data_IF_353327603548
#
_entry.id   IF_353327603548
#
_cell.length_a   1.000
_cell.length_b   1.000
_cell.length_c   1.000
_cell.angle_alpha   90.00
_cell.angle_beta   90.00
_cell.angle_gamma   90.00
#
_symmetry.space_group_name_H-M   'P 1'
#
loop_
_entity.id
_entity.type
_entity.pdbx_description
1 polymer ?
#
# COMPACT_ATOMS: atom_id res chain seq x y z
N UNK A 1 0.94 13.68 7.03
CA UNK A 1 0.11 13.28 7.84
C UNK A 1 -0.91 12.64 7.57
N UNK A 2 -1.64 11.74 6.74
CA UNK A 2 -2.03 10.50 5.90
C UNK A 2 -1.31 8.99 6.19
N UNK A 3 0.18 9.41 5.87
CA UNK A 3 0.81 7.80 6.18
C UNK A 3 0.41 7.75 7.35
N UNK A 4 1.22 9.14 8.63
CA UNK A 4 1.06 8.78 10.11
C UNK A 4 -0.13 8.01 10.58
N UNK A 5 -1.71 8.84 9.79
CA UNK A 5 -2.96 8.04 9.98
C UNK A 5 -2.75 6.03 9.47
N UNK A 6 -2.24 6.07 8.24
CA UNK A 6 -2.19 4.81 7.68
C UNK A 6 -1.41 3.96 8.79
N UNK A 7 0.10 4.29 9.49
CA UNK A 7 0.59 3.70 10.19
C UNK A 7 0.05 3.14 11.26
N UNK A 8 -0.46 4.11 11.81
CA UNK A 8 -1.71 4.24 12.91
C UNK A 8 -2.13 3.10 12.75
N UNK A 9 -3.25 3.48 12.41
CA UNK A 9 -4.54 2.85 11.62
C UNK A 9 -4.15 0.89 11.29
N UNK A 10 -2.81 1.02 10.58
CA UNK A 10 -2.56 -0.16 10.19
C UNK A 10 -1.83 -0.82 11.05
N UNK A 11 -1.39 -0.67 12.30
CA UNK A 11 -0.64 -1.09 13.99
C UNK A 11 -1.79 -1.86 14.24
N UNK A 12 -2.65 -0.40 14.94
CA UNK A 12 -4.55 -0.44 15.34
C UNK A 12 -4.78 -2.00 14.93
N UNK A 13 -4.82 -2.29 13.21
CA UNK A 13 -5.43 -3.83 12.90
C UNK A 13 -4.83 -5.00 13.19
N UNK A 14 -3.89 -4.33 13.40
CA UNK A 14 -2.87 -5.60 13.40
C UNK A 14 -2.75 -6.02 15.48
N UNK A 15 -2.74 -5.46 15.81
CA UNK A 15 -3.11 -5.31 17.10
C UNK A 15 -4.44 -6.33 17.27
N UNK A 16 -5.33 -5.54 16.81
CA UNK A 16 -7.08 -6.22 16.98
C UNK A 16 -6.84 -7.76 16.49
N UNK A 17 -6.11 -7.50 15.55
CA UNK A 17 -6.30 -9.35 14.92
C UNK A 17 -5.12 -10.06 15.78
N UNK A 18 -4.18 -10.01 16.14
CA UNK A 18 -2.93 -10.51 17.26
C UNK A 18 -4.43 -10.68 18.89
N UNK A 19 -5.00 -9.98 19.35
CA UNK A 19 -5.87 -10.10 20.01
C UNK A 19 -7.12 -10.81 20.05
N UNK A 20 -7.64 -10.77 18.69
CA UNK A 20 -8.94 -11.45 18.36
C UNK A 20 -8.18 -13.07 18.21
N UNK A 21 -7.22 -13.27 17.08
CA UNK A 21 -6.80 -14.51 17.55
C UNK A 21 -6.34 -15.12 18.27
N UNK A 22 -5.99 -14.70 19.46
CA UNK A 22 -5.12 -15.04 20.92
C UNK A 22 -6.85 -15.40 21.58
N UNK A 23 -8.01 -14.51 21.64
CA UNK A 23 -9.28 -14.96 22.26
C UNK A 23 -9.56 -16.25 21.45
N UNK A 24 -9.50 -16.29 20.23
CA UNK A 24 -10.47 -17.37 19.53
C UNK A 24 -9.40 -18.91 19.05
N UNK A 25 -8.39 -18.29 19.77
CA UNK A 25 -7.21 -19.86 20.06
C UNK A 25 -7.61 -20.14 21.08
N UNK A 26 -7.71 -19.70 22.24
CA UNK A 26 -8.07 -19.74 24.08
C UNK A 26 -9.99 -20.49 23.61
N UNK A 27 -10.61 -19.83 22.99
CA UNK A 27 -12.21 -20.52 22.85
C UNK A 27 -12.10 -21.69 22.16
N UNK A 28 -11.17 -21.62 20.99
CA UNK A 28 -11.13 -22.98 20.09
C UNK A 28 -10.46 -24.59 20.85
N UNK A 29 -9.89 -23.95 22.02
CA UNK A 29 -9.28 -25.22 22.92
C UNK A 29 -10.43 -25.05 23.43
N UNK A 30 -11.11 -24.25 24.44
CA UNK A 30 -12.07 -24.78 25.31
C UNK A 30 -14.02 -25.54 24.33
N UNK A 31 -13.50 -24.16 23.20
CA UNK A 31 -14.93 -25.77 22.48
C UNK A 31 -14.30 -26.52 21.80
N UNK A 32 -13.36 -27.15 21.37
CA UNK A 32 -12.94 -28.59 21.23
C UNK A 32 -12.99 -29.22 22.15
N UNK A 33 -13.14 -29.15 23.49
CA UNK A 33 -12.97 -29.85 25.14
C UNK A 33 -14.65 -29.78 24.74
N UNK A 34 -14.99 -29.05 24.54
CA UNK A 34 -16.63 -29.14 24.55
C UNK A 34 -17.58 -29.78 23.40
N UNK A 35 -16.68 -29.33 22.11
CA UNK A 35 -17.51 -30.17 21.02
C UNK A 35 -16.75 -31.73 21.02
N UNK A 36 -16.07 -32.23 21.36
CA UNK A 36 -15.99 -33.77 21.72
C UNK A 36 -17.25 -34.04 21.94
N UNK A 37 -18.57 -33.26 22.54
CA UNK A 37 -20.11 -33.96 23.07
C UNK A 37 -20.79 -33.40 22.07
N UNK A 38 -20.79 -32.75 21.23
CA UNK A 38 -22.07 -31.95 20.23
C UNK A 38 -21.58 -31.43 18.75
N UNK A 39 -20.35 -32.14 18.17
CA UNK A 39 -19.73 -31.27 16.95
C UNK A 39 -20.77 -30.96 15.65
N UNK A 40 -21.27 -31.42 15.09
CA UNK A 40 -21.92 -31.88 13.19
C UNK A 40 -22.26 -30.41 12.94
N UNK A 41 -23.18 -29.79 13.54
CA UNK A 41 -24.41 -29.07 12.57
C UNK A 41 -23.94 -27.38 12.35
N UNK A 42 -23.37 -26.95 13.32
CA UNK A 42 -23.28 -25.24 14.12
C UNK A 42 -22.05 -24.83 13.00
N UNK A 43 -21.16 -25.49 12.53
CA UNK A 43 -19.69 -25.15 12.14
C UNK A 43 -20.50 -24.53 10.84
N UNK A 44 -20.99 -24.38 9.99
CA UNK A 44 -21.29 -23.92 8.69
C UNK A 44 -21.66 -22.05 8.94
N UNK A 45 -22.49 -22.24 10.15
CA UNK A 45 -23.26 -20.99 10.09
C UNK A 45 -22.44 -19.90 11.11
N UNK A 46 -21.50 -19.78 11.64
CA UNK A 46 -20.52 -19.07 12.32
C UNK A 46 -19.40 -18.78 11.51
N UNK A 47 -19.11 -19.47 10.63
CA UNK A 47 -18.30 -19.13 9.37
C UNK A 47 -18.70 -17.67 8.43
N UNK A 48 -19.93 -18.27 8.08
CA UNK A 48 -20.33 -17.06 7.26
C UNK A 48 -20.73 -15.50 8.58
N UNK A 49 -20.59 -16.00 9.32
CA UNK A 49 -21.31 -14.49 10.18
C UNK A 49 -19.79 -13.62 10.19
N UNK A 50 -18.93 -14.14 10.59
CA UNK A 50 -17.17 -13.95 10.82
C UNK A 50 -16.91 -13.49 9.51
N UNK A 51 -17.09 -13.57 8.32
CA UNK A 51 -16.98 -13.49 7.12
C UNK A 51 -17.27 -11.83 6.49
N UNK A 52 -18.66 -11.57 6.97
CA UNK A 52 -19.12 -10.79 6.85
C UNK A 52 -19.42 -9.14 7.86
N UNK A 53 -18.44 -9.63 8.94
CA UNK A 53 -17.87 -8.27 9.44
C UNK A 53 -16.17 -7.30 9.58
N UNK A 54 -16.06 -8.41 8.13
CA UNK A 54 -14.33 -8.31 7.77
C UNK A 54 -14.74 -6.50 6.67
N UNK A 55 -15.72 -6.14 6.96
CA UNK A 55 -16.01 -5.69 5.51
C UNK A 55 -16.14 -3.56 5.51
N UNK A 56 -16.37 -3.90 6.48
CA UNK A 56 -16.52 -2.21 6.91
C UNK A 56 -15.36 -1.24 8.26
N UNK A 57 -14.64 0.19 7.79
CA UNK A 57 -15.28 1.30 7.21
C UNK A 57 -14.15 1.84 6.65
N UNK A 58 -13.07 1.63 6.57
CA UNK A 58 -12.15 2.28 5.70
C UNK A 58 -11.18 1.01 5.24
N UNK A 59 -11.17 1.11 4.10
CA UNK A 59 -9.71 -0.05 3.02
C UNK A 59 -8.76 0.49 3.27
N UNK A 60 -7.91 0.20 3.97
CA UNK A 60 -6.58 0.58 4.82
C UNK A 60 -5.63 0.36 2.91
N UNK A 61 -5.83 -0.49 2.49
CA UNK A 61 -5.74 -1.31 1.12
C UNK A 61 -5.33 0.06 0.31
N UNK A 62 -6.57 0.88 0.31
CA UNK A 62 -6.71 2.09 -0.31
C UNK A 62 -5.96 2.77 -0.20
N UNK A 63 -5.71 3.10 1.04
CA UNK A 63 -5.18 4.63 1.48
C UNK A 63 -3.57 4.27 1.24
N UNK A 64 -3.19 2.99 1.84
CA UNK A 64 -1.51 2.42 1.29
C UNK A 64 -1.89 2.71 -0.28
N UNK A 65 -2.42 2.45 -0.96
CA UNK A 65 -2.04 2.51 -2.48
C UNK A 65 -1.69 3.83 -2.60
N UNK A 66 -2.70 5.09 -2.44
CA UNK A 66 -2.65 6.05 -2.58
C UNK A 66 -1.40 6.51 -1.80
N UNK A 67 -1.39 6.59 -0.99
CA UNK A 67 0.10 6.78 -0.05
C UNK A 67 1.33 6.54 -0.86
N UNK A 68 1.76 4.65 -1.03
CA UNK A 68 2.68 4.18 -1.88
C UNK A 68 2.90 4.83 -3.19
N UNK A 69 1.56 5.50 -3.93
CA UNK A 69 1.90 6.02 -5.28
C UNK A 69 2.75 7.69 -5.13
N UNK A 70 1.95 7.97 -4.24
CA UNK A 70 1.99 9.58 -3.89
C UNK A 70 3.52 10.07 -3.69
N UNK A 71 3.54 8.82 -2.26
CA UNK A 71 5.24 9.65 -1.87
C UNK A 71 6.47 9.08 -2.94
N UNK A 72 6.16 7.69 -3.66
CA UNK A 72 7.25 7.79 -4.77
C UNK A 72 7.05 8.65 -5.88
N UNK A 73 5.69 9.31 -6.10
CA UNK A 73 5.86 10.56 -6.94
C UNK A 73 6.93 12.14 -6.14
N UNK A 74 6.16 11.59 -5.27
CA UNK A 74 7.18 12.87 -4.42
C UNK A 74 8.06 13.36 -4.38
N UNK A 75 9.00 11.57 -4.24
CA UNK A 75 10.48 11.94 -3.92
C UNK A 75 11.42 11.78 -5.54
N UNK A 76 10.32 11.30 -6.53
CA UNK A 76 10.80 11.45 -7.37
C UNK A 76 10.87 13.06 -8.23
N UNK A 77 9.86 13.81 -7.96
CA UNK A 77 9.78 15.16 -8.23
C UNK A 77 10.84 16.15 -7.24
N UNK A 78 10.78 15.65 -5.52
CA UNK A 78 11.81 16.08 -5.01
C UNK A 78 13.14 16.27 -5.00
N UNK A 79 13.35 14.50 -5.81
CA UNK A 79 14.75 14.58 -6.45
C UNK A 79 14.96 15.00 -7.82
N UNK A 80 14.65 14.98 -8.61
CA UNK A 80 14.59 15.33 -10.04
C UNK A 80 14.19 16.59 -10.54
N UNK A 81 13.56 17.54 -9.89
CA UNK A 81 12.94 18.75 -10.03
C UNK A 81 13.61 20.02 -9.56
N UNK A 82 13.24 19.77 -7.84
CA UNK A 82 13.20 20.18 -6.73
C UNK A 82 14.90 20.81 -6.17
N UNK A 83 15.66 19.86 -5.66
CA UNK A 83 16.76 19.39 -5.70
C UNK A 83 17.51 20.32 -6.50
N UNK A 84 17.57 19.89 -7.92
CA UNK A 84 18.25 21.07 -8.72
C UNK A 84 18.26 22.02 -9.00
N UNK A 85 16.60 22.68 -8.95
CA UNK A 85 16.46 23.56 -8.88
C UNK A 85 17.11 24.51 -7.53
N UNK A 86 17.12 24.13 -6.41
CA UNK A 86 17.27 24.30 -5.30
C UNK A 86 18.99 24.43 -5.19
N UNK A 87 19.63 23.82 -5.51
CA UNK A 87 21.29 24.11 -5.77
C UNK A 87 21.19 24.68 -6.64
N UNK A 88 20.59 25.42 -7.99
CA UNK A 88 20.84 25.98 -8.69
C UNK A 88 20.67 28.22 -8.07
N UNK A 89 19.30 27.57 -7.35
CA UNK A 89 19.03 29.37 -6.56
C UNK A 89 20.09 29.23 -5.08
N UNK A 90 20.62 28.34 -4.57
CA UNK A 90 21.61 28.39 -3.58
C UNK A 90 21.22 28.30 -2.30
N UNK A 91 19.78 27.80 -2.45
CA UNK A 91 18.54 27.35 -1.39
C UNK A 91 18.68 25.92 -1.11
N UNK A 92 19.65 25.70 -1.41
CA UNK A 92 19.10 23.57 -0.81
C UNK A 92 18.65 23.49 0.32
N UNK A 93 19.67 24.13 1.47
CA UNK A 93 18.79 23.94 2.64
C UNK A 93 17.64 23.88 3.00
N UNK A 94 17.05 24.84 2.05
CA UNK A 94 15.72 25.28 2.31
C UNK A 94 14.94 24.14 2.15
N UNK A 95 15.43 23.43 0.76
CA UNK A 95 14.30 22.46 0.35
C UNK A 95 14.45 21.14 0.90
N UNK A 96 16.00 21.00 1.17
CA UNK A 96 16.71 19.74 1.47
C UNK A 96 16.79 19.37 2.92
N UNK A 97 15.70 19.83 4.13
CA UNK A 97 16.02 19.87 5.13
C UNK A 97 15.88 18.79 5.79
N UNK A 98 16.50 17.83 6.55
CA UNK A 98 16.86 16.92 7.45
C UNK A 98 15.12 16.37 7.50
N UNK A 99 14.13 16.91 8.04
CA UNK A 99 12.56 16.98 7.43
C UNK A 99 12.09 16.18 6.53
N UNK A 100 13.26 17.02 5.54
CA UNK A 100 11.96 16.31 3.82
C UNK A 100 13.15 14.91 3.30
N UNK A 101 14.01 14.72 4.33
CA UNK A 101 15.01 13.75 3.70
C UNK A 101 14.45 12.60 4.40
N UNK A 102 14.06 13.01 5.59
CA UNK A 102 13.40 11.36 6.45
C UNK A 102 11.85 10.57 5.80
N UNK A 103 10.71 11.92 5.49
CA UNK A 103 9.49 12.06 5.00
C UNK A 103 9.85 11.55 3.61
N UNK A 104 10.72 11.93 2.47
CA UNK A 104 10.53 11.72 1.18
C UNK A 104 11.59 10.50 0.70
N UNK A 105 12.74 9.81 1.89
CA UNK A 105 13.96 9.05 1.76
C UNK A 105 13.14 7.94 2.60
N UNK A 106 13.24 7.91 3.92
CA UNK A 106 13.24 6.92 4.67
C UNK A 106 11.95 6.32 4.78
N UNK A 107 11.16 7.27 4.84
CA UNK A 107 9.24 6.87 4.43
C UNK A 107 9.14 6.12 3.18
N UNK A 108 9.47 6.46 2.38
CA UNK A 108 9.47 5.25 1.26
C UNK A 108 10.06 4.27 1.04
N UNK A 109 11.49 3.98 1.52
CA UNK A 109 11.89 2.93 2.16
C UNK A 109 11.37 2.06 2.73
N UNK A 110 10.32 2.35 3.64
CA UNK A 110 9.14 1.74 4.79
C UNK A 110 8.12 1.15 3.94
N UNK A 111 7.09 2.71 3.41
CA UNK A 111 6.25 1.83 2.14
C UNK A 111 6.60 0.61 1.34
N UNK A 112 7.75 0.91 0.51
CA UNK A 112 8.03 -0.14 -0.42
C UNK A 112 8.18 -1.20 0.31
N UNK A 113 8.86 -1.69 1.37
CA UNK A 113 9.25 -2.70 2.93
C UNK A 113 8.08 -3.42 2.69
N UNK A 114 6.57 -2.30 2.92
CA UNK A 114 5.40 -2.99 3.66
C UNK A 114 4.81 -3.65 2.25
N UNK A 115 4.88 -3.01 1.12
CA UNK A 115 4.47 -3.33 -0.24
C UNK A 115 5.25 -4.95 -0.14
N UNK A 116 6.04 -4.61 -0.40
CA UNK A 116 6.93 -6.11 -0.43
C UNK A 116 6.60 -7.08 0.29
N UNK A 117 6.81 -6.86 1.92
CA UNK A 117 6.18 -7.65 2.70
C UNK A 117 4.59 -8.28 2.96
N UNK A 118 4.18 -7.48 2.31
CA UNK A 118 2.40 -7.67 1.94
C UNK A 118 2.51 -8.12 0.34
N UNK A 119 1.45 -9.47 0.29
CA UNK A 119 0.83 -9.85 -0.81
C UNK A 119 -0.30 -8.92 -1.41
N UNK A 120 -0.38 -7.10 -0.99
CA UNK A 120 -1.43 -6.55 -1.66
C UNK A 120 -1.59 -6.05 -3.26
N UNK A 121 -2.31 -6.12 -3.76
CA UNK A 121 -2.88 -5.81 -4.84
C UNK A 121 -3.16 -4.52 -5.00
N UNK A 122 -2.77 -3.35 -5.93
CA UNK A 122 -3.33 -2.35 -6.25
C UNK A 122 -4.99 -2.46 -6.27
N UNK A 123 -5.92 -1.60 -6.15
CA UNK A 123 -7.03 -1.54 -6.62
C UNK A 123 -7.69 -0.29 -6.87
N UNK A 124 -7.82 -0.29 -8.55
CA UNK A 124 -8.26 1.09 -9.33
C UNK A 124 -8.68 2.01 -8.88
N UNK A 125 -10.03 1.41 -7.43
CA UNK A 125 -10.37 1.97 -6.76
C UNK A 125 -10.22 3.32 -6.23
N UNK A 126 -8.79 3.78 -6.38
CA UNK A 126 -7.90 4.26 -5.47
C UNK A 126 -7.61 5.57 -6.20
N UNK A 127 -7.95 5.42 -7.64
CA UNK A 127 -7.99 6.85 -8.59
C UNK A 127 -8.73 8.25 -8.09
N UNK A 128 -9.57 7.63 -7.45
CA UNK A 128 -10.47 9.20 -7.25
C UNK A 128 -10.05 9.88 -6.55
N UNK A 129 -9.51 8.83 -5.01
CA UNK A 129 -8.79 9.23 -4.34
C UNK A 129 -7.20 9.94 -4.30
N UNK A 130 -6.27 9.74 -5.54
CA UNK A 130 -5.45 9.77 -5.69
C UNK A 130 -5.25 11.08 -6.49
N UNK A 131 -6.49 11.58 -7.21
CA UNK A 131 -6.57 12.61 -7.73
C UNK A 131 -7.24 13.76 -7.01
N UNK A 132 -8.03 13.59 -5.71
CA UNK A 132 -8.57 14.51 -5.19
C UNK A 132 -7.26 14.91 -3.66
N UNK A 133 -6.72 14.05 -4.00
CA UNK A 133 -4.84 14.38 -3.00
C UNK A 133 -4.44 15.81 -3.48
N UNK A 134 -3.99 15.53 -5.08
CA UNK A 134 -3.52 16.97 -5.28
C UNK A 134 -3.78 17.93 -5.29
N UNK A 135 -5.19 17.89 -6.02
CA UNK A 135 -6.30 18.88 -5.97
C UNK A 135 -6.78 19.83 -4.88
N UNK A 136 -6.64 18.91 -3.42
CA UNK A 136 -7.37 19.75 -2.51
C UNK A 136 -6.29 20.69 -2.11
N UNK A 137 -5.30 19.49 -2.06
CA UNK A 137 -3.64 20.33 -1.68
C UNK A 137 -3.41 21.27 -2.50
N UNK A 138 -3.85 21.64 -3.81
CA UNK A 138 -3.54 22.62 -4.60
C UNK A 138 -4.47 24.38 -4.09
N UNK A 139 -5.46 23.89 -3.66
CA UNK A 139 -6.56 24.29 -3.20
C UNK A 139 -6.46 25.32 -1.70
N UNK A 140 -5.88 24.72 -1.15
CA UNK A 140 -5.22 24.85 0.13
C UNK A 140 -3.93 25.91 0.14
N UNK A 141 -3.46 25.39 -0.95
CA UNK A 141 -1.86 26.26 -1.31
C UNK A 141 -2.08 27.63 -1.97
N UNK A 142 -3.63 27.40 -2.51
CA UNK A 142 -4.46 28.87 -3.16
C UNK A 142 -4.99 29.73 -1.98
N UNK A 143 -5.75 29.21 -1.04
CA UNK A 143 -6.22 30.26 -0.07
C UNK A 143 -5.16 30.76 0.90
N UNK A 144 -3.89 29.91 1.07
CA UNK A 144 -2.81 30.60 1.89
C UNK A 144 -2.54 31.50 1.21
N UNK A 145 -2.04 31.40 -0.18
CA UNK A 145 -1.32 32.54 -1.30
C UNK A 145 -2.14 33.68 -0.40
N UNK A 146 -3.58 33.80 -1.15
CA UNK A 146 -4.57 34.85 -0.90
C UNK A 146 -4.14 35.56 0.59
N UNK A 147 -4.28 34.55 1.44
CA UNK A 147 -4.26 35.05 2.72
C UNK A 147 -2.80 35.64 3.39
N UNK A 148 -1.46 35.28 2.94
CA UNK A 148 -0.54 36.06 2.86
C UNK A 148 0.02 36.55 2.05
N UNK A 149 -1.07 37.45 1.93
CA UNK A 149 -0.84 38.61 0.89
C UNK A 149 0.11 38.68 -0.53
N UNK A 150 0.22 37.27 -0.85
CA UNK A 150 0.99 36.92 -2.54
C UNK A 150 2.19 36.83 -1.88
N UNK A 151 3.05 36.80 -0.74
CA UNK A 151 4.34 37.65 -1.14
C UNK A 151 5.27 36.56 -1.15
N UNK A 152 4.72 35.16 -1.32
CA UNK A 152 5.69 33.84 -1.46
C UNK A 152 4.59 32.45 -2.29
N UNK A 153 4.91 32.08 -3.24
CA UNK A 153 4.63 30.71 -3.72
C UNK A 153 5.93 29.59 -3.01
N UNK A 154 5.41 28.58 -2.73
CA UNK A 154 5.66 27.78 -1.57
C UNK A 154 6.69 26.92 -2.80
N UNK A 155 6.56 26.61 -3.65
CA UNK A 155 7.50 25.78 -4.71
C UNK A 155 7.43 26.68 -6.66
N UNK A 156 8.31 26.88 -7.09
CA UNK A 156 8.51 27.41 -8.59
C UNK A 156 7.41 27.40 -9.48
N UNK A 157 7.31 26.26 -9.03
CA UNK A 157 5.66 25.00 -10.74
C UNK A 157 4.64 25.66 -10.00
N UNK A 158 4.20 26.19 -8.99
CA UNK A 158 3.04 27.01 -8.36
C UNK A 158 2.55 28.23 -9.38
N UNK A 159 3.91 28.89 -9.46
CA UNK A 159 3.58 30.36 -10.02
C UNK A 159 2.66 30.70 -11.09
N UNK A 160 1.45 31.24 -10.78
CA UNK A 160 0.39 31.22 -11.73
C UNK A 160 0.84 32.49 -13.20
N UNK A 161 1.83 33.33 -12.66
CA UNK A 161 1.86 34.41 -13.66
C UNK A 161 3.08 34.04 -14.84
N UNK A 162 3.47 32.21 -15.17
CA UNK A 162 4.27 32.21 -16.58
C UNK A 162 3.07 32.11 -17.01
N UNK A 163 3.11 31.53 -18.57
CA UNK A 163 1.85 31.07 -19.08
C UNK A 163 1.95 29.78 -19.62
N UNK A 164 2.93 29.37 -19.20
CA UNK A 164 3.04 27.52 -18.42
C UNK A 164 2.51 27.43 -17.76
N UNK A 165 1.67 28.00 -16.70
CA UNK A 165 1.46 27.19 -15.59
C UNK A 165 0.16 26.48 -15.71
N UNK A 166 -1.31 26.42 -16.34
CA UNK A 166 -2.01 25.32 -16.84
C UNK A 166 -1.25 23.79 -17.43
N UNK A 167 0.05 24.15 -17.62
CA UNK A 167 0.39 22.81 -17.95
C UNK A 167 1.19 22.66 -17.17
N UNK A 168 2.00 22.76 -16.16
CA UNK A 168 2.22 22.40 -14.74
C UNK A 168 1.70 22.04 -13.79
N UNK A 169 0.22 22.03 -13.66
CA UNK A 169 -0.83 21.83 -13.08
C UNK A 169 -1.62 20.21 -13.69
N UNK A 170 -1.57 20.75 -15.04
CA UNK A 170 -1.81 19.05 -15.83
C UNK A 170 -1.18 17.95 -15.78
N UNK A 171 0.86 18.67 -15.77
CA UNK A 171 1.77 17.58 -15.45
C UNK A 171 1.70 16.91 -14.36
N UNK A 172 1.15 17.68 -13.61
CA UNK A 172 1.00 17.23 -11.71
C UNK A 172 0.11 15.86 -11.83
N UNK A 173 -1.48 16.54 -11.98
CA UNK A 173 -2.35 15.37 -12.18
C UNK A 173 -1.56 14.06 -13.25
N UNK A 174 -1.06 14.42 -14.53
CA UNK A 174 -0.61 13.21 -15.49
C UNK A 174 0.15 12.31 -14.29
N UNK A 175 1.01 13.42 -13.51
CA UNK A 175 2.08 12.36 -13.15
C UNK A 175 1.58 11.60 -11.88
N UNK A 176 0.94 12.12 -10.88
CA UNK A 176 0.12 11.43 -10.25
C UNK A 176 -0.92 9.96 -11.02
N UNK A 177 -1.72 10.03 -11.91
CA UNK A 177 -2.26 9.37 -12.47
C UNK A 177 -0.35 8.16 -13.20
N UNK A 178 0.22 8.78 -13.75
CA UNK A 178 1.25 7.61 -14.57
C UNK A 178 2.09 6.86 -13.61
N UNK A 179 2.46 7.63 -12.56
CA UNK A 179 2.66 6.86 -11.02
C UNK A 179 1.99 5.58 -9.98
N UNK A 180 0.90 6.17 -10.29
CA UNK A 180 0.12 5.20 -10.11
C UNK A 180 -0.30 3.89 -11.21
N UNK A 181 -0.36 4.36 -12.37
CA UNK A 181 -0.35 3.08 -13.42
C UNK A 181 0.95 2.46 -13.39
N UNK A 182 2.42 2.93 -13.36
CA UNK A 182 2.92 2.08 -12.95
C UNK A 182 3.32 1.32 -11.75
N UNK A 183 2.97 1.76 -10.66
CA UNK A 183 2.80 1.04 -9.49
C UNK A 183 1.73 -0.29 -9.62
N UNK A 184 0.44 0.19 -10.29
CA UNK A 184 -0.61 -0.84 -10.57
C UNK A 184 -0.24 -2.26 -11.29
N UNK A 185 0.84 -1.98 -12.33
CA UNK A 185 1.42 -2.75 -13.15
C UNK A 185 2.71 -3.40 -12.67
N UNK A 186 3.25 -2.70 -12.10
CA UNK A 186 4.29 -3.56 -10.93
C UNK A 186 3.56 -5.06 -10.14
N UNK A 187 2.50 -4.04 -9.41
CA UNK A 187 1.80 -5.22 -8.56
C UNK A 187 1.14 -6.24 -9.39
N UNK A 188 0.19 -6.13 -10.09
CA UNK A 188 0.01 -7.26 -11.68
C UNK A 188 0.96 -7.86 -12.01
N UNK A 189 2.32 -7.65 -12.10
CA UNK A 189 2.73 -8.36 -12.85
C UNK A 189 3.87 -9.12 -11.38
N UNK A 190 3.97 -8.89 -10.23
CA UNK A 190 4.28 -9.64 -8.96
C UNK A 190 3.45 -10.54 -8.90
N UNK A 191 1.98 -10.60 -8.64
CA UNK A 191 1.04 -11.41 -8.48
C UNK A 191 0.87 -12.58 -9.15
N UNK A 192 0.98 -12.05 -11.12
CA UNK A 192 1.13 -13.11 -11.79
C UNK A 192 2.25 -14.23 -11.77
N UNK A 193 3.56 -13.51 -11.36
CA UNK A 193 4.79 -14.30 -11.28
C UNK A 193 4.43 -15.34 -9.96
N UNK A 194 3.90 -14.77 -9.20
CA UNK A 194 3.93 -15.15 -7.75
C UNK A 194 2.94 -16.33 -8.29
N UNK A 195 1.90 -16.51 -8.32
CA UNK A 195 0.79 -17.54 -9.15
C UNK A 195 1.70 -18.46 -9.63
N UNK A 196 2.14 -18.23 -10.63
CA UNK A 196 3.30 -18.97 -11.62
C UNK A 196 4.34 -19.97 -10.82
N UNK A 197 4.91 -18.99 -10.04
CA UNK A 197 5.66 -19.73 -9.13
C UNK A 197 5.23 -20.95 -8.28
N UNK A 198 3.94 -20.64 -7.49
CA UNK A 198 3.49 -21.43 -6.73
C UNK A 198 2.57 -22.40 -7.62
N UNK A 199 2.53 -22.35 -8.64
CA UNK A 199 1.99 -23.64 -9.36
C UNK A 199 2.46 -24.68 -9.86
N UNK A 200 4.01 -23.94 -9.86
CA UNK A 200 5.36 -24.56 -10.39
C UNK A 200 5.69 -25.66 -9.29
N UNK A 201 5.78 -24.47 -7.64
CA UNK A 201 6.24 -25.94 -6.75
C UNK A 201 4.96 -26.84 -6.31
N UNK A 202 3.67 -26.47 -6.45
CA UNK A 202 2.67 -27.69 -6.22
C UNK A 202 2.67 -28.98 -7.03
N UNK A 203 3.42 -28.35 -8.57
CA UNK A 203 3.37 -29.20 -9.04
C UNK A 203 4.43 -30.43 -9.06
N UNK A 204 5.99 -29.78 -8.66
CA UNK A 204 7.00 -30.52 -8.32
C UNK A 204 6.78 -31.40 -7.19
N UNK A 205 6.32 -30.38 -6.07
CA UNK A 205 5.61 -31.55 -5.05
C UNK A 205 5.09 -33.00 -5.40
N UNK A 206 3.78 -32.72 -5.91
CA UNK A 206 2.79 -33.57 -6.62
C UNK A 206 4.00 -34.54 -6.96
N UNK A 207 4.52 -34.23 -7.96
CA UNK A 207 5.67 -35.34 -9.22
C UNK A 207 6.10 -35.88 -8.45
N UNK A 208 6.47 -35.40 -7.24
CA UNK A 208 8.05 -36.19 -6.19
C UNK A 208 7.26 -37.12 -5.19
N UNK A 209 6.07 -36.76 -4.50
CA UNK A 209 5.00 -37.47 -3.96
C UNK A 209 4.51 -38.70 -4.62
N UNK A 210 4.43 -38.38 -6.23
CA UNK A 210 3.87 -39.88 -6.83
C UNK A 210 4.86 -40.56 -7.32
N UNK A 211 6.13 -40.36 -7.11
CA UNK A 211 7.83 -40.89 -7.50
C UNK A 211 7.96 -41.75 -6.28
N UNK A 212 7.84 -41.25 -4.93
CA UNK A 212 8.48 -41.54 -4.07
C UNK A 212 6.81 -43.07 -3.81
N UNK A 213 5.72 -42.86 -3.92
CA UNK A 213 4.63 -43.90 -3.59
C UNK A 213 4.98 -44.92 -4.36
N UNK A 214 4.98 -44.96 -5.87
CA UNK A 214 5.46 -45.68 -7.14
C UNK A 214 6.56 -46.62 -6.29
N UNK A 215 7.69 -45.90 -5.58
CA UNK A 215 8.99 -46.55 -5.07
C UNK A 215 8.45 -47.85 -3.78
N UNK A 216 7.60 -47.39 -3.43
CA UNK A 216 7.09 -48.11 -2.35
C UNK A 216 6.52 -49.17 -2.39
N UNK A 217 5.56 -49.02 -3.29
CA UNK A 217 4.90 -50.02 -3.96
C UNK A 217 5.56 -50.90 -4.27
N UNK A 218 6.50 -50.71 -5.33
CA UNK A 218 7.48 -51.96 -5.72
C UNK A 218 8.23 -52.66 -4.31
N UNK A 219 9.00 -52.14 -3.86
CA UNK A 219 9.36 -52.75 -2.38
C UNK A 219 8.76 -53.82 -1.91
N UNK A 220 7.20 -53.29 -1.73
CA UNK A 220 6.34 -54.10 -1.26
C UNK A 220 5.73 -55.31 -1.73
N UNK A 221 6.26 -55.24 -3.55
CA UNK A 221 5.56 -56.24 -4.14
C UNK A 221 6.41 -57.25 -4.13
N UNK A 222 7.63 -57.27 -4.04
CA UNK A 222 8.85 -58.11 -3.54
C UNK A 222 8.80 -59.14 -3.07
#
# INVERSE_FOLDING_TARGET
>A
MLQSIYFFASTWRTYDLIQKRKIHEEALYVALEERAETSFDSIGDNMMATRQWRRSWLRLELIFDVCLATSILVAVVVWSILYPEAVRDHKAGKVVNIISFFEHGVNILWLIADFTCTQHVISLNAIPFLLLWPTMYTIFIWFMHEIIKHEFWPYPFMKVDTPLSPLWYAGLLLSHLATFMLVYLASRLRSKYRATSRALVVKVDGDSIEEERVRINEIFLD
#
